data_IF_486165859390
#
_entry.id   IF_486165859390
#
_cell.length_a   1.000
_cell.length_b   1.000
_cell.length_c   1.000
_cell.angle_alpha   90.00
_cell.angle_beta   90.00
_cell.angle_gamma   90.00
#
_symmetry.space_group_name_H-M   'P 1'
#
loop_
_entity.id
_entity.type
_entity.pdbx_description
1 polymer ?
#
# COMPACT_ATOMS: atom_id res chain seq x y z
N UNK A 1 -6.58 20.88 9.22
CA UNK A 1 -5.56 21.03 9.45
C UNK A 1 -4.72 19.53 8.82
N UNK A 2 -3.52 19.82 7.74
CA UNK A 2 -2.79 18.80 7.23
C UNK A 2 -1.89 18.31 8.23
N UNK A 3 -0.96 17.22 8.64
CA UNK A 3 -0.76 17.30 9.77
C UNK A 3 0.03 15.97 8.95
N UNK A 4 1.81 16.34 9.53
CA UNK A 4 2.91 15.53 8.28
C UNK A 4 3.72 14.99 9.54
N UNK A 5 4.44 14.33 9.72
CA UNK A 5 5.72 13.43 10.81
C UNK A 5 6.31 12.89 9.51
N UNK A 6 7.89 13.14 10.17
CA UNK A 6 8.65 12.37 9.88
C UNK A 6 10.12 11.87 10.60
N UNK A 7 9.99 10.97 10.76
CA UNK A 7 10.51 10.05 11.36
C UNK A 7 11.57 9.30 11.09
N UNK A 8 12.79 8.98 11.42
CA UNK A 8 13.78 8.58 11.31
C UNK A 8 14.20 6.94 11.66
N UNK A 9 14.23 6.04 10.50
CA UNK A 9 13.45 4.88 10.79
C UNK A 9 14.31 3.54 12.00
N UNK A 10 15.40 3.87 12.29
CA UNK A 10 16.62 3.22 12.75
C UNK A 10 16.13 1.81 12.83
N UNK A 11 16.70 0.87 13.31
CA UNK A 11 16.88 -0.42 13.66
C UNK A 11 15.26 -1.11 13.20
N UNK A 12 14.27 -0.08 14.13
CA UNK A 12 13.02 -0.82 14.86
C UNK A 12 12.08 -0.04 14.28
N UNK A 13 12.20 -0.81 12.74
CA UNK A 13 10.63 -0.76 11.47
C UNK A 13 9.74 -0.09 12.43
N UNK A 14 9.38 -1.25 13.02
CA UNK A 14 7.39 -1.30 13.23
C UNK A 14 7.34 0.13 14.42
N UNK A 15 8.44 0.46 14.94
CA UNK A 15 8.43 1.05 16.11
C UNK A 15 8.20 2.69 15.63
N UNK A 16 9.07 3.29 14.33
CA UNK A 16 9.51 3.77 13.71
C UNK A 16 7.65 4.21 13.00
N UNK A 17 7.33 2.68 12.62
CA UNK A 17 5.82 3.26 11.87
C UNK A 17 4.79 3.98 12.99
N UNK A 18 4.92 3.51 13.95
CA UNK A 18 3.93 3.38 14.77
C UNK A 18 4.17 4.85 15.29
N UNK A 19 5.07 5.72 16.02
CA UNK A 19 5.60 6.68 16.08
C UNK A 19 5.14 7.84 15.12
N UNK A 20 5.23 7.54 13.68
CA UNK A 20 4.99 8.52 13.03
C UNK A 20 3.42 8.75 12.41
N UNK A 21 2.72 7.67 12.89
CA UNK A 21 1.33 7.44 12.69
C UNK A 21 0.59 8.20 13.93
N UNK A 22 1.25 7.82 14.88
CA UNK A 22 1.02 8.63 16.36
C UNK A 22 0.79 10.31 16.39
N UNK A 23 2.12 10.06 15.93
CA UNK A 23 2.41 12.04 15.34
C UNK A 23 1.21 12.56 14.83
N UNK A 24 0.74 11.77 13.65
CA UNK A 24 -0.11 12.57 12.79
C UNK A 24 -1.61 12.61 13.77
N UNK A 25 -1.74 11.59 14.70
CA UNK A 25 -2.82 11.69 15.75
C UNK A 25 -3.59 10.33 15.32
N UNK A 26 -2.55 8.75 15.18
CA UNK A 26 -3.00 7.62 14.70
C UNK A 26 -4.10 7.60 13.54
N UNK A 27 -4.63 6.23 13.47
CA UNK A 27 -5.10 5.67 12.37
C UNK A 27 -6.83 6.45 12.10
N UNK A 28 -7.36 6.52 13.01
CA UNK A 28 -8.86 7.36 13.23
C UNK A 28 -9.63 6.06 12.97
N UNK A 29 -9.08 5.23 12.91
CA UNK A 29 -9.87 3.46 12.45
C UNK A 29 -10.86 3.54 14.25
N UNK A 30 -12.05 3.12 13.52
CA UNK A 30 -13.33 2.63 14.66
C UNK A 30 -13.87 1.08 15.12
N UNK A 31 -13.38 0.31 13.65
CA UNK A 31 -13.64 -0.95 13.89
C UNK A 31 -14.35 -1.35 13.18
N UNK A 32 -14.43 -2.57 12.08
CA UNK A 32 -15.55 -2.83 11.08
C UNK A 32 -15.18 -2.29 9.84
N UNK A 33 -14.29 -1.07 9.81
CA UNK A 33 -14.12 -0.86 8.27
C UNK A 33 -13.25 -1.62 7.61
N UNK A 34 -13.35 -1.93 6.53
CA UNK A 34 -12.80 -2.63 4.90
C UNK A 34 -11.47 -1.54 4.97
N UNK A 35 -10.02 -1.86 5.11
CA UNK A 35 -8.94 -1.09 4.68
C UNK A 35 -8.38 -1.89 3.35
N UNK A 36 -7.78 -1.18 2.81
CA UNK A 36 -7.00 -1.44 1.24
C UNK A 36 -5.66 -0.93 1.53
N UNK A 37 -4.76 -1.47 2.11
CA UNK A 37 -3.26 -1.23 2.14
C UNK A 37 -2.68 -1.11 0.27
N UNK A 38 -2.18 -0.31 -0.17
CA UNK A 38 -1.36 0.25 -1.40
C UNK A 38 0.06 0.23 -1.11
N UNK A 39 0.79 -0.96 -1.61
CA UNK A 39 2.08 -0.44 -1.41
C UNK A 39 2.23 -0.15 -2.95
N UNK A 40 4.21 0.27 -2.86
CA UNK A 40 4.83 0.04 -4.17
C UNK A 40 5.60 -1.12 -4.25
N UNK A 41 4.67 -1.69 -5.29
CA UNK A 41 5.64 -3.11 -6.28
C UNK A 41 5.99 -2.93 -7.66
N UNK A 42 6.89 -1.66 -7.71
CA UNK A 42 7.07 -1.37 -9.36
C UNK A 42 7.94 -2.65 -10.61
N UNK A 43 8.46 -3.39 -9.34
CA UNK A 43 9.02 -4.81 -10.28
C UNK A 43 9.08 -5.64 -8.96
N UNK A 44 9.79 -6.99 -9.24
CA UNK A 44 9.32 -8.08 -8.79
C UNK A 44 11.18 -8.49 -7.81
N UNK A 45 11.79 -7.34 -7.92
CA UNK A 45 13.24 -7.39 -7.77
C UNK A 45 13.52 -6.35 -6.76
N UNK A 46 13.99 -6.27 -5.38
CA UNK A 46 14.60 -5.49 -4.54
C UNK A 46 15.85 -5.54 -4.25
N UNK A 47 16.82 -5.31 -4.87
CA UNK A 47 17.86 -5.06 -4.33
C UNK A 47 19.21 -5.15 -3.03
N UNK A 48 18.20 -4.10 -2.40
CA UNK A 48 18.70 -3.83 -1.18
C UNK A 48 17.37 -3.08 -0.01
N UNK A 49 16.22 -3.49 -0.29
CA UNK A 49 15.58 -3.14 0.00
C UNK A 49 14.80 -1.77 -0.55
N UNK A 50 15.87 -1.60 -1.34
CA UNK A 50 15.36 0.13 -2.29
C UNK A 50 14.07 0.53 -3.16
N UNK A 51 13.82 -0.99 -4.05
CA UNK A 51 13.00 -0.58 -4.65
C UNK A 51 11.30 -0.57 -4.65
N UNK A 52 10.99 -1.53 -4.40
CA UNK A 52 9.39 -1.46 -3.76
C UNK A 52 9.36 -1.20 -2.18
N UNK A 53 8.16 -0.81 -2.00
CA UNK A 53 8.19 -0.85 0.15
C UNK A 53 8.61 -1.79 0.39
N UNK A 54 9.26 -1.39 1.76
CA UNK A 54 10.02 -2.44 2.32
C UNK A 54 9.02 -2.97 3.16
N UNK A 55 8.91 -4.57 3.17
CA UNK A 55 7.79 -5.56 3.88
C UNK A 55 7.60 -5.38 5.32
N UNK A 56 8.60 -4.81 5.73
CA UNK A 56 8.49 -4.53 7.37
C UNK A 56 7.77 -3.57 7.79
N UNK A 57 7.68 -2.49 6.90
CA UNK A 57 6.31 -1.61 7.02
C UNK A 57 5.42 -2.08 6.62
N UNK A 58 5.45 -2.75 5.35
CA UNK A 58 3.88 -3.10 5.36
C UNK A 58 3.12 -3.76 6.53
N UNK A 59 3.98 -4.98 6.58
CA UNK A 59 3.94 -5.74 8.07
C UNK A 59 3.44 -4.74 8.81
N UNK A 60 4.22 -3.48 9.98
CA UNK A 60 3.79 -2.93 10.91
C UNK A 60 2.65 -1.96 10.41
N UNK A 61 1.96 -1.70 9.21
CA UNK A 61 0.92 -1.40 8.99
C UNK A 61 -0.58 -2.06 8.90
N UNK A 62 -0.13 -3.29 8.27
CA UNK A 62 -1.50 -4.01 8.67
C UNK A 62 -1.25 -4.37 10.16
N UNK A 63 -0.03 -4.44 11.06
CA UNK A 63 -0.30 -4.80 12.49
C UNK A 63 -1.42 -3.53 13.34
N UNK A 64 -0.64 -2.06 12.21
CA UNK A 64 -1.00 -1.26 13.70
C UNK A 64 -3.00 -1.19 12.91
N UNK A 65 -3.11 -1.36 11.83
CA UNK A 65 -4.27 -1.52 11.15
C UNK A 65 -5.52 -2.47 11.75
N UNK A 66 -4.78 -3.92 12.04
CA UNK A 66 -5.88 -4.71 12.41
C UNK A 66 -5.50 -4.75 14.09
N UNK A 67 -4.83 -3.97 15.00
CA UNK A 67 -5.19 -3.65 16.32
C UNK A 67 -6.44 -3.23 16.57
N UNK A 68 -7.19 -2.06 15.66
CA UNK A 68 -8.60 -1.36 15.60
C UNK A 68 -9.71 -2.00 14.71
N UNK A 69 -8.88 -3.09 13.21
CA UNK A 69 -10.35 -3.55 12.27
C UNK A 69 -9.74 -4.81 11.86
N UNK A 70 -10.56 -5.61 11.00
CA UNK A 70 -10.89 -7.06 11.35
C UNK A 70 -10.59 -7.30 9.46
N UNK A 71 -10.64 -6.08 8.94
CA UNK A 71 -10.21 -7.03 7.09
C UNK A 71 -9.44 -5.94 6.56
N UNK A 72 -8.26 -6.40 6.24
CA UNK A 72 -7.22 -5.60 5.60
C UNK A 72 -7.19 -6.57 4.32
N UNK A 73 -7.01 -6.17 2.75
CA UNK A 73 -6.53 -6.56 1.83
C UNK A 73 -5.60 -5.41 0.95
N UNK A 74 -4.66 -6.63 0.69
CA UNK A 74 -3.63 -5.69 -0.10
C UNK A 74 -3.50 -5.71 -1.54
N UNK A 75 -3.41 -4.38 -2.15
CA UNK A 75 -3.58 -4.44 -3.89
C UNK A 75 -2.63 -3.86 -4.37
N UNK A 76 -2.47 -3.92 -5.80
CA UNK A 76 -1.39 -3.07 -6.60
C UNK A 76 -2.28 -3.83 -7.77
N UNK A 77 -1.90 -3.29 -9.07
CA UNK A 77 -2.28 -3.02 -10.27
C UNK A 77 -1.00 -3.14 -11.24
N UNK A 78 -1.20 -4.21 -12.03
CA UNK A 78 -0.31 -4.18 -13.48
C UNK A 78 0.20 -3.28 -13.67
N UNK A 79 1.94 -3.47 -14.36
CA UNK A 79 2.60 -2.58 -15.11
C UNK A 79 3.51 -2.78 -16.39
N UNK A 80 4.53 -2.00 -16.68
CA UNK A 80 5.37 -2.15 -18.00
C UNK A 80 6.18 -3.56 -17.10
N UNK A 81 6.66 -4.07 -16.32
CA UNK A 81 7.28 -4.98 -15.79
C UNK A 81 6.91 -6.24 -15.86
N UNK A 82 5.66 -6.44 -15.70
CA UNK A 82 4.74 -7.50 -15.45
C UNK A 82 3.38 -7.47 -14.69
N UNK A 83 2.42 -8.76 -14.28
CA UNK A 83 1.27 -8.40 -13.98
C UNK A 83 1.80 -8.14 -12.13
N UNK A 84 0.75 -7.64 -11.74
CA UNK A 84 0.70 -7.38 -9.78
C UNK A 84 0.57 -8.70 -9.42
N UNK A 85 0.47 -9.68 -9.84
CA UNK A 85 0.37 -11.27 -9.22
C UNK A 85 1.71 -11.99 -9.33
N UNK A 86 2.63 -11.77 -10.53
CA UNK A 86 3.40 -12.15 -10.41
C UNK A 86 4.65 -11.43 -10.02
N UNK A 87 4.63 -10.32 -9.97
CA UNK A 87 5.66 -9.69 -8.92
C UNK A 87 5.29 -9.70 -7.69
N UNK A 88 4.39 -9.53 -7.15
CA UNK A 88 4.15 -9.67 -5.93
C UNK A 88 4.45 -11.54 -5.19
N UNK A 89 4.26 -12.19 -6.40
CA UNK A 89 5.09 -13.93 -5.73
C UNK A 89 6.41 -13.70 -6.14
N UNK A 90 6.68 -13.10 -7.42
CA UNK A 90 8.29 -13.51 -7.21
C UNK A 90 9.06 -12.49 -6.30
N UNK A 91 8.77 -11.21 -5.97
CA UNK A 91 9.16 -10.68 -4.56
C UNK A 91 9.34 -11.67 -3.39
N UNK A 92 8.06 -12.05 -2.94
CA UNK A 92 7.99 -12.65 -2.04
C UNK A 92 6.98 -12.09 -1.36
N UNK A 93 6.29 -11.07 -2.02
CA UNK A 93 5.21 -10.67 -0.69
C UNK A 93 3.91 -11.46 -0.54
N UNK A 94 3.71 -12.40 -1.38
CA UNK A 94 3.14 -13.00 -1.64
C UNK A 94 2.74 -13.74 -0.09
N UNK A 95 4.12 -14.40 0.43
CA UNK A 95 4.57 -15.20 1.40
C UNK A 95 3.87 -14.48 2.56
N UNK A 96 4.59 -12.88 2.58
CA UNK A 96 4.32 -12.51 3.48
C UNK A 96 3.03 -12.27 4.40
N UNK A 97 2.17 -11.75 3.15
CA UNK A 97 0.66 -11.84 3.14
C UNK A 97 -0.04 -13.22 3.64
N UNK A 98 0.28 -14.07 2.82
CA UNK A 98 0.02 -15.50 3.77
C UNK A 98 0.46 -15.58 4.83
N UNK A 99 1.46 -15.66 5.50
CA UNK A 99 1.58 -15.41 7.09
C UNK A 99 1.05 -15.07 8.08
N UNK A 100 0.61 -13.47 7.28
CA UNK A 100 -0.54 -13.10 8.10
C UNK A 100 -1.91 -13.50 7.89
N UNK A 101 -2.37 -14.01 6.99
CA UNK A 101 -3.86 -14.78 6.60
C UNK A 101 -4.22 -12.95 5.94
N UNK A 102 -3.64 -12.60 4.89
CA UNK A 102 -3.92 -11.20 4.37
C UNK A 102 -4.42 -11.40 2.87
N UNK A 103 -5.20 -10.81 2.28
CA UNK A 103 -5.74 -11.51 0.68
C UNK A 103 -4.65 -10.16 0.24
N UNK A 104 -4.24 -11.23 -1.25
CA UNK A 104 -3.83 -9.60 -2.26
C UNK A 104 -5.21 -10.12 -3.76
N UNK A 105 -4.93 -8.56 -4.10
CA UNK A 105 -5.98 -8.83 -4.93
C UNK A 105 -4.87 -7.68 -6.30
N UNK A 106 -5.27 -8.31 -7.22
CA UNK A 106 -5.00 -7.33 -8.46
C UNK A 106 -5.75 -6.45 -9.18
N UNK A 107 -5.74 -5.42 -9.04
CA UNK A 107 -6.64 -4.21 -9.00
C UNK A 107 -6.40 -4.10 -10.90
N UNK A 108 -5.76 -4.44 -11.67
CA UNK A 108 -5.96 -4.81 -13.27
C UNK A 108 -7.19 -5.61 -13.63
N UNK A 109 -7.45 -6.17 -12.93
CA UNK A 109 -8.72 -7.96 -12.99
C UNK A 109 -9.90 -7.18 -12.22
N UNK A 110 -9.61 -5.81 -11.59
CA UNK A 110 -11.24 -5.88 -10.99
C UNK A 110 -12.29 -5.17 -11.31
N UNK A 111 -13.17 -4.79 -10.94
CA UNK A 111 -14.56 -4.30 -11.51
C UNK A 111 -14.14 -2.72 -11.43
N UNK A 112 -14.66 -2.08 -12.50
CA UNK A 112 -14.28 -0.19 -12.18
C UNK A 112 -15.52 0.13 -12.53
N UNK A 113 -15.63 1.65 -11.48
CA UNK A 113 -16.41 2.56 -12.31
C UNK A 113 -15.58 3.58 -13.35
N UNK A 114 -16.41 4.16 -14.15
CA UNK A 114 -15.59 5.16 -15.13
C UNK A 114 -16.03 6.54 -14.61
N UNK A 115 -14.83 7.88 -14.13
CA UNK A 115 -15.06 9.16 -13.13
C UNK A 115 -14.80 9.98 -14.51
N UNK A 116 -15.02 10.97 -14.53
CA UNK A 116 -14.68 11.94 -15.50
C UNK A 116 -13.68 12.85 -14.69
N UNK A 117 -12.55 13.12 -14.78
CA UNK A 117 -11.49 14.19 -13.76
C UNK A 117 -10.70 14.45 -14.44
N UNK A 118 -10.52 16.16 -14.79
CA UNK A 118 -10.30 17.02 -15.97
C UNK A 118 -10.37 16.72 -17.40
N UNK A 119 -11.46 16.49 -17.84
CA UNK A 119 -11.68 16.15 -18.98
C UNK A 119 -11.20 14.88 -19.79
N UNK A 120 -10.91 13.82 -18.88
CA UNK A 120 -10.36 12.27 -18.75
C UNK A 120 -10.98 11.76 -18.42
N UNK A 121 -11.47 10.34 -18.72
CA UNK A 121 -11.95 9.65 -18.36
C UNK A 121 -11.29 8.34 -17.55
N UNK A 122 -11.31 8.54 -16.31
CA UNK A 122 -10.22 7.34 -15.44
C UNK A 122 -11.43 6.14 -15.05
N UNK A 123 -10.86 5.16 -15.23
CA UNK A 123 -11.36 3.87 -14.37
C UNK A 123 -10.74 2.83 -13.43
N UNK A 124 -11.21 3.82 -11.86
CA UNK A 124 -11.15 3.45 -11.34
C UNK A 124 -11.66 2.27 -10.64
N UNK A 125 -11.31 1.02 -9.74
CA UNK A 125 -11.18 -0.23 -9.39
C UNK A 125 -12.47 -0.10 -8.08
N UNK A 126 -13.47 -0.82 -8.26
CA UNK A 126 -14.17 -1.30 -7.34
C UNK A 126 -13.93 -1.49 -5.78
N UNK A 127 -12.86 -2.50 -5.76
CA UNK A 127 -12.31 -2.42 -4.36
C UNK A 127 -11.99 -0.88 -4.00
N UNK A 128 -11.11 0.19 -4.39
CA UNK A 128 -10.72 0.76 -4.02
C UNK A 128 -11.66 1.78 -3.30
N UNK A 129 -12.75 2.05 -4.41
CA UNK A 129 -13.54 2.91 -4.40
C UNK A 129 -15.01 2.33 -3.18
N UNK A 130 -15.36 1.17 -2.59
CA UNK A 130 -15.74 0.89 -1.74
C UNK A 130 -14.59 0.53 -0.10
N UNK A 131 -13.83 0.94 -0.52
CA UNK A 131 -13.27 0.96 1.15
C UNK A 131 -13.25 2.11 1.87
N UNK A 132 -13.70 1.46 3.04
CA UNK A 132 -13.94 2.59 3.74
C UNK A 132 -12.56 3.50 4.53
N UNK A 133 -11.40 2.75 4.33
CA UNK A 133 -10.37 3.53 4.51
C UNK A 133 -8.79 3.00 3.46
N UNK A 134 -8.29 3.93 2.89
CA UNK A 134 -7.62 3.92 2.00
C UNK A 134 -5.85 3.94 2.50
N UNK A 135 -5.12 2.94 2.70
CA UNK A 135 -3.84 3.42 3.05
C UNK A 135 -2.34 3.14 1.76
N UNK A 136 -2.09 4.63 1.04
CA UNK A 136 -1.17 4.30 0.61
C UNK A 136 -0.04 4.36 1.08
N UNK A 137 1.06 3.21 0.58
CA UNK A 137 2.89 3.37 1.33
C UNK A 137 3.43 3.24 0.02
N UNK A 138 3.88 4.73 -0.11
CA UNK A 138 4.69 4.68 -1.21
C UNK A 138 6.18 5.01 -0.80
N UNK A 139 6.66 4.25 -1.99
CA UNK A 139 8.34 4.26 -2.03
C UNK A 139 8.99 5.57 -2.67
N UNK A 140 9.49 6.46 -2.14
CA UNK A 140 10.16 8.03 -2.93
C UNK A 140 11.27 7.82 -3.27
N UNK A 141 11.49 7.72 -4.62
CA UNK A 141 12.51 7.26 -5.75
C UNK A 141 12.38 7.86 -7.29
N UNK A 142 13.82 8.41 -7.65
CA UNK A 142 13.49 8.46 -8.88
C UNK A 142 12.52 7.67 -10.08
N UNK A 143 12.28 8.23 -10.69
CA UNK A 143 11.19 7.86 -11.96
C UNK A 143 10.89 8.14 -13.02
N UNK A 144 11.68 7.41 -14.18
CA UNK A 144 11.68 7.96 -15.40
C UNK A 144 10.56 8.76 -16.06
N UNK A 145 9.26 8.77 -15.92
CA UNK A 145 7.94 9.40 -16.56
C UNK A 145 7.50 10.32 -15.94
N UNK A 146 7.49 10.37 -14.50
CA UNK A 146 7.10 11.37 -13.49
C UNK A 146 7.87 12.22 -12.54
N UNK A 147 9.40 11.89 -12.84
CA UNK A 147 10.58 12.15 -12.18
C UNK A 147 10.78 11.38 -10.93
N UNK A 148 9.84 11.49 -9.92
CA UNK A 148 9.28 10.79 -8.44
C UNK A 148 8.23 10.11 -8.54
N UNK A 149 8.50 8.94 -7.91
CA UNK A 149 7.12 7.98 -7.84
C UNK A 149 6.27 8.35 -6.17
N UNK A 150 5.19 8.40 -6.04
CA UNK A 150 4.61 8.37 -5.26
C UNK A 150 3.80 7.61 -4.88
N UNK A 151 3.47 6.40 -5.72
CA UNK A 151 2.99 5.16 -5.85
C UNK A 151 3.70 4.11 -4.31
#
# INVERSE_FOLDING_TARGET
>A
MTRVSIVEAGEDIPEAVRRAVELVGGLGLRGGERVVVKPNLCNAKNPDGMVITDFRIIEAVIGLVREHSGSVVVVESDNISDTADNRARKSGLLNLLDSLGVEFLNLSGDEYEVHEVAGRKLRLPRTVLDADYFVNLPKIKTEGHVKVTLS
#
